data_IF_410838999128
#
_entry.id   IF_410838999128
#
_cell.length_a   1.000
_cell.length_b   1.000
_cell.length_c   1.000
_cell.angle_alpha   90.00
_cell.angle_beta   90.00
_cell.angle_gamma   90.00
#
_symmetry.space_group_name_H-M   'P 1'
#
loop_
_entity.id
_entity.type
_entity.pdbx_description
1 polymer ?
#
# COMPACT_ATOMS: atom_id res chain seq x y z
N UNK A 1 18.89 13.25 -12.08
CA UNK A 1 19.16 12.37 -11.14
C UNK A 1 17.84 11.71 -10.16
N UNK A 2 17.60 10.34 -9.90
CA UNK A 2 16.66 9.62 -9.62
C UNK A 2 16.07 10.86 -8.74
N UNK A 3 14.80 10.27 -8.09
CA UNK A 3 13.61 10.75 -7.31
C UNK A 3 13.47 9.31 -6.31
N UNK A 4 14.32 10.01 -4.88
CA UNK A 4 14.00 8.35 -3.98
C UNK A 4 12.74 9.06 -3.42
N UNK A 5 11.70 7.72 -2.90
CA UNK A 5 10.61 7.59 -2.27
C UNK A 5 11.17 6.60 -0.52
N UNK A 6 10.91 6.93 0.11
CA UNK A 6 11.24 6.45 1.77
C UNK A 6 10.02 5.38 2.05
N UNK A 7 10.03 4.16 1.89
CA UNK A 7 9.20 3.31 2.15
C UNK A 7 9.12 3.20 3.31
N UNK A 8 7.72 3.56 3.98
CA UNK A 8 7.58 3.69 5.25
C UNK A 8 6.91 2.57 6.09
N UNK A 9 6.85 1.17 5.26
CA UNK A 9 6.10 0.22 5.82
C UNK A 9 7.97 -0.39 6.14
N UNK A 10 8.82 0.04 5.47
CA UNK A 10 10.12 -0.25 6.12
C UNK A 10 11.12 -0.08 7.02
N UNK A 11 11.39 1.97 6.24
CA UNK A 11 11.80 2.82 7.58
C UNK A 11 11.24 2.79 8.52
N UNK A 12 11.61 3.87 9.39
CA UNK A 12 10.96 4.85 10.46
C UNK A 12 10.47 3.83 11.28
N UNK A 13 10.33 2.68 11.18
CA UNK A 13 9.83 1.46 11.82
C UNK A 13 9.95 1.76 13.23
N UNK A 14 10.32 2.67 13.86
CA UNK A 14 10.72 2.89 15.04
C UNK A 14 9.70 3.66 16.29
N UNK A 15 9.01 4.70 14.64
CA UNK A 15 7.70 5.51 15.07
C UNK A 15 6.41 4.74 14.43
N UNK A 16 5.48 5.07 15.13
CA UNK A 16 4.19 4.96 14.88
C UNK A 16 3.72 5.49 13.33
N UNK A 17 2.95 4.53 12.89
CA UNK A 17 3.10 4.62 11.23
C UNK A 17 2.87 6.43 10.69
N UNK A 18 1.99 7.04 11.31
CA UNK A 18 0.70 8.20 10.69
C UNK A 18 2.49 9.21 11.38
N UNK A 19 3.24 8.83 12.41
CA UNK A 19 4.70 9.89 12.55
C UNK A 19 5.85 9.63 11.76
N UNK A 20 5.79 8.80 11.20
CA UNK A 20 6.99 8.27 9.72
C UNK A 20 6.97 9.29 8.90
N UNK A 21 5.63 9.24 8.18
CA UNK A 21 5.68 11.15 7.16
C UNK A 21 6.52 11.97 7.40
N UNK A 22 6.68 12.54 9.00
CA UNK A 22 7.62 13.62 9.22
C UNK A 22 8.80 12.96 9.57
N UNK A 23 9.33 11.92 9.85
CA UNK A 23 10.64 11.43 9.79
C UNK A 23 10.93 11.69 8.33
N UNK A 24 10.01 11.37 7.03
CA UNK A 24 10.66 11.00 5.66
C UNK A 24 11.12 12.65 5.60
N UNK A 25 9.90 13.42 5.86
CA UNK A 25 10.73 14.72 5.12
C UNK A 25 11.21 15.37 6.13
N UNK A 26 11.93 14.74 7.27
CA UNK A 26 13.08 15.74 7.99
C UNK A 26 14.42 15.17 7.46
N UNK A 27 14.07 13.38 7.11
CA UNK A 27 15.38 12.63 6.38
C UNK A 27 15.52 13.50 4.73
N UNK A 28 14.75 14.18 4.58
CA UNK A 28 14.77 15.10 2.91
C UNK A 28 14.19 14.69 1.86
N UNK A 29 13.29 13.59 2.12
CA UNK A 29 12.67 13.07 0.93
C UNK A 29 11.26 13.29 0.55
N UNK A 30 10.78 13.95 -0.15
CA UNK A 30 10.19 14.55 -1.24
C UNK A 30 8.45 13.43 -1.58
N UNK A 31 8.85 12.14 -1.70
CA UNK A 31 8.15 11.36 -1.71
C UNK A 31 7.89 9.93 -1.14
N UNK A 32 6.64 9.19 -0.68
CA UNK A 32 6.62 8.38 0.32
C UNK A 32 5.94 7.32 -0.40
N UNK A 33 6.22 5.69 -0.19
CA UNK A 33 5.71 4.73 -0.85
C UNK A 33 5.08 3.50 0.93
N UNK A 34 4.17 2.73 0.64
CA UNK A 34 4.34 2.16 2.11
C UNK A 34 2.99 0.84 1.61
N UNK A 35 3.20 0.18 1.81
CA UNK A 35 2.63 -1.51 1.73
C UNK A 35 1.17 -1.27 1.79
N UNK A 36 0.41 -1.35 2.82
CA UNK A 36 -1.19 -1.08 3.33
C UNK A 36 -1.41 -0.11 4.16
N UNK A 37 -2.42 0.90 3.37
CA UNK A 37 -2.58 2.03 4.44
C UNK A 37 -4.07 1.81 5.37
N UNK A 38 -4.52 0.48 5.18
CA UNK A 38 -6.29 0.18 5.00
C UNK A 38 -6.72 0.16 6.72
N UNK A 39 -5.49 0.33 7.22
CA UNK A 39 -6.40 0.81 8.87
C UNK A 39 -6.17 2.06 9.79
N UNK A 40 -6.03 3.00 8.79
CA UNK A 40 -6.03 4.31 8.67
C UNK A 40 -7.03 4.76 7.79
N UNK A 41 -7.73 5.88 8.23
CA UNK A 41 -8.59 6.78 7.12
C UNK A 41 -7.84 7.16 5.98
N UNK A 42 -8.17 7.58 4.88
CA UNK A 42 -7.57 8.29 4.03
C UNK A 42 -7.17 9.67 4.22
N UNK A 43 -7.78 10.11 4.51
CA UNK A 43 -8.33 11.54 4.99
C UNK A 43 -7.00 11.91 6.04
N UNK A 44 -6.77 10.79 6.76
CA UNK A 44 -5.62 11.12 8.19
C UNK A 44 -4.41 11.09 7.59
N UNK A 45 -4.52 10.27 6.24
CA UNK A 45 -3.55 10.09 5.94
C UNK A 45 -2.76 11.46 4.36
N UNK A 46 -3.96 12.15 4.12
CA UNK A 46 -4.01 13.19 3.15
C UNK A 46 -2.89 14.47 4.25
N UNK A 47 -4.04 14.26 4.83
CA UNK A 47 -3.34 15.50 6.46
C UNK A 47 -1.52 15.31 6.16
N UNK A 48 -1.37 14.09 6.71
CA UNK A 48 0.17 13.92 6.98
C UNK A 48 0.86 13.87 5.55
N UNK A 49 0.86 13.48 4.59
CA UNK A 49 1.15 13.92 3.05
C UNK A 49 0.75 15.60 2.78
N UNK A 50 0.27 16.14 3.25
CA UNK A 50 -0.10 17.69 3.05
C UNK A 50 0.79 18.40 4.18
N UNK A 51 1.08 18.14 5.44
CA UNK A 51 1.25 18.64 6.54
C UNK A 51 3.36 18.60 6.20
N UNK A 52 3.89 17.43 5.42
CA UNK A 52 4.99 16.89 5.57
C UNK A 52 5.76 17.66 3.78
N UNK A 53 4.55 17.99 3.02
CA UNK A 53 4.93 18.39 1.68
C UNK A 53 5.16 16.89 1.31
N UNK A 54 4.65 15.99 0.73
CA UNK A 54 5.30 14.57 0.64
C UNK A 54 4.16 14.10 -0.94
N UNK A 55 4.74 13.16 -1.52
CA UNK A 55 4.30 12.46 -2.47
C UNK A 55 3.73 11.22 -2.48
N UNK A 56 2.60 10.47 -2.05
CA UNK A 56 2.45 9.37 -2.13
C UNK A 56 2.81 8.90 -3.61
N UNK A 57 3.73 7.80 -3.63
CA UNK A 57 4.08 7.41 -5.32
C UNK A 57 3.54 5.78 -5.32
N UNK A 58 3.10 5.13 -4.71
CA UNK A 58 2.90 4.43 -4.44
C UNK A 58 2.48 3.16 -3.03
N UNK A 59 1.50 2.39 -3.27
CA UNK A 59 0.57 1.62 -2.29
C UNK A 59 0.17 0.43 -3.13
N UNK A 60 -0.31 -0.86 -2.00
CA UNK A 60 -0.99 -1.86 -2.90
C UNK A 60 -2.19 -2.45 -2.73
N UNK A 61 -2.85 -2.63 -3.32
CA UNK A 61 -4.15 -3.45 -2.41
C UNK A 61 -4.28 -4.08 -1.35
N UNK A 62 -5.44 -4.43 -0.82
CA UNK A 62 -5.04 -5.56 0.52
C UNK A 62 -4.58 -7.02 0.22
N UNK A 63 -3.62 -7.17 1.70
CA UNK A 63 -2.96 -8.30 1.40
C UNK A 63 -4.25 -10.09 1.20
N UNK A 64 -5.54 -9.85 1.63
CA UNK A 64 -6.05 -11.01 2.34
C UNK A 64 -5.80 -11.10 3.51
N UNK A 65 -5.90 -12.55 4.40
CA UNK A 65 -5.87 -12.84 5.61
C UNK A 65 -4.06 -13.47 5.94
N UNK A 66 -3.22 -12.50 6.02
CA UNK A 66 -1.65 -12.63 5.88
C UNK A 66 -1.03 -13.83 7.58
N UNK A 67 -2.42 -14.10 8.21
CA UNK A 67 -2.08 -15.13 9.36
C UNK A 67 -2.79 -16.58 8.79
N UNK A 68 -3.44 -16.05 7.86
CA UNK A 68 -3.63 -17.78 7.30
C UNK A 68 -2.92 -18.08 5.41
N UNK A 69 -1.84 -16.96 5.47
CA UNK A 69 -0.40 -17.12 4.64
C UNK A 69 -0.81 -16.55 3.14
N UNK A 70 -2.32 -15.73 2.71
CA UNK A 70 -2.37 -14.98 1.76
C UNK A 70 -1.67 -13.69 1.30
N UNK A 71 -1.34 -13.44 0.42
CA UNK A 71 -0.37 -12.35 -0.34
C UNK A 71 -0.97 -12.02 -1.72
N UNK A 72 -2.15 -11.28 -1.36
CA UNK A 72 -2.89 -10.35 -2.29
C UNK A 72 -4.02 -12.05 -2.60
N UNK A 73 -5.14 -11.44 -3.53
CA UNK A 73 -6.08 -12.34 -4.26
C UNK A 73 -6.72 -12.30 -5.61
N UNK A 74 -5.56 -11.15 -6.70
CA UNK A 74 -6.16 -10.93 -7.88
C UNK A 74 -5.84 -11.84 -8.82
N UNK A 75 -4.77 -13.33 -8.50
CA UNK A 75 -4.21 -14.39 -9.43
C UNK A 75 -4.81 -15.58 -8.58
N UNK A 76 -6.31 -15.09 -7.58
CA UNK A 76 -6.80 -16.86 -6.92
C UNK A 76 -7.59 -16.99 -7.57
N UNK A 77 -7.90 -17.99 -8.15
CA UNK A 77 -9.46 -19.23 -8.47
C UNK A 77 -10.43 -18.70 -7.52
N UNK A 78 -11.43 -18.35 -7.85
CA UNK A 78 -12.52 -18.33 -7.34
C UNK A 78 -13.10 -17.04 -6.32
N UNK A 79 -11.75 -16.22 -6.70
CA UNK A 79 -11.71 -15.23 -5.55
C UNK A 79 -11.87 -13.61 -6.26
N UNK A 80 -12.18 -13.75 -7.23
CA UNK A 80 -12.48 -12.63 -8.43
C UNK A 80 -12.94 -11.08 -7.93
N UNK A 81 -14.20 -11.65 -6.84
CA UNK A 81 -15.34 -10.95 -6.51
C UNK A 81 -14.11 -10.25 -5.20
N UNK A 82 -13.87 -10.81 -4.85
CA UNK A 82 -12.66 -9.96 -3.53
C UNK A 82 -11.72 -9.53 -3.98
N UNK A 83 -11.13 -9.77 -4.83
CA UNK A 83 -10.11 -8.64 -5.87
C UNK A 83 -10.98 -8.06 -6.72
N UNK A 84 -11.39 -7.50 -6.68
CA UNK A 84 -12.25 -6.73 -7.65
C UNK A 84 -13.28 -5.72 -6.48
N UNK A 85 -13.14 -6.38 -4.82
CA UNK A 85 -13.84 -5.00 -3.59
C UNK A 85 -12.36 -4.41 -3.91
N UNK A 86 -10.72 -5.24 -3.85
CA UNK A 86 -10.00 -4.83 -3.24
C UNK A 86 -9.23 -3.58 -4.06
N UNK A 87 -9.81 -3.73 -5.20
CA UNK A 87 -8.76 -2.58 -5.78
C UNK A 87 -9.95 -1.90 -6.20
N UNK A 88 -10.94 -1.58 -5.95
CA UNK A 88 -12.08 -0.69 -5.57
C UNK A 88 -11.73 0.01 -4.73
N UNK A 89 -11.75 -0.52 -3.52
CA UNK A 89 -11.20 0.00 -2.64
C UNK A 89 -9.92 0.94 -2.33
N UNK A 90 -8.78 0.48 -3.13
CA UNK A 90 -7.27 0.54 -3.80
C UNK A 90 -7.69 1.55 -4.78
N UNK A 91 -8.39 1.86 -5.19
CA UNK A 91 -8.86 3.12 -6.45
C UNK A 91 -9.39 4.45 -5.40
N UNK A 92 -10.57 3.80 -4.32
CA UNK A 92 -10.82 4.87 -3.40
C UNK A 92 -9.66 6.07 -2.85
N UNK A 93 -9.06 4.93 -2.41
CA UNK A 93 -7.34 5.78 -1.63
C UNK A 93 -6.74 6.11 -2.18
N UNK A 94 -6.57 5.54 -3.59
CA UNK A 94 -5.55 6.47 -5.09
C UNK A 94 -6.16 8.12 -5.20
N UNK A 95 -7.61 7.89 -5.35
CA UNK A 95 -8.11 9.19 -5.72
C UNK A 95 -7.95 9.97 -4.44
N UNK A 96 -7.87 9.92 -2.98
CA UNK A 96 -8.18 10.68 -2.13
C UNK A 96 -6.72 11.11 -1.85
N UNK A 97 -6.01 10.00 -1.60
CA UNK A 97 -4.31 10.89 -1.38
C UNK A 97 -3.15 11.45 -2.59
N UNK A 98 -4.13 11.14 -3.84
CA UNK A 98 -3.60 11.61 -4.99
C UNK A 98 -2.39 10.31 -5.36
N UNK A 99 -2.63 9.37 -5.26
CA UNK A 99 -1.54 8.53 -5.89
C UNK A 99 -1.68 8.17 -7.22
N UNK A 100 -0.61 8.10 -7.73
CA UNK A 100 -0.75 7.85 -9.22
C UNK A 100 -0.76 6.62 -9.48
N UNK A 101 -0.20 5.51 -8.62
CA UNK A 101 -0.15 4.02 -9.02
C UNK A 101 -0.68 3.43 -7.79
N UNK A 102 -1.05 1.91 -7.84
CA UNK A 102 -1.29 1.19 -6.54
C UNK A 102 -0.56 -0.51 -7.62
N UNK A 103 -0.16 -1.11 -6.62
CA UNK A 103 0.53 -2.41 -6.84
C UNK A 103 -0.75 -3.71 -6.69
N UNK A 104 -1.00 -3.92 -7.32
CA UNK A 104 -2.19 -5.02 -7.33
C UNK A 104 -1.73 -6.52 -6.77
N UNK A 105 -1.89 -6.82 -6.06
CA UNK A 105 -1.49 -8.53 -5.17
C UNK A 105 -1.77 -8.93 -5.82
N UNK A 106 -1.01 -10.54 -6.54
CA UNK A 106 -1.16 -11.13 -7.13
C UNK A 106 -2.17 -12.39 -6.16
N UNK A 107 -1.01 -12.93 -5.10
CA UNK A 107 -1.62 -14.00 -4.58
C UNK A 107 -0.32 -14.72 -4.16
N UNK A 108 -0.66 -16.04 -3.03
CA UNK A 108 0.34 -17.15 -3.01
C UNK A 108 -0.56 -18.55 -3.54
N UNK A 109 0.69 -18.97 -4.22
CA UNK A 109 -0.07 -20.18 -5.21
C UNK A 109 -0.22 -21.70 -3.99
N UNK A 110 -0.95 -21.88 -3.80
CA UNK A 110 -1.39 -22.78 -2.94
C UNK A 110 -0.64 -24.44 -2.95
N UNK A 111 0.53 -24.98 -2.20
CA UNK A 111 0.95 -26.45 -2.82
C UNK A 111 -0.35 -27.36 -3.53
N UNK A 112 0.35 -28.11 -4.44
CA UNK A 112 0.16 -28.46 -5.56
C UNK A 112 -1.22 -27.93 -6.31
N UNK A 113 -1.28 -26.61 -6.24
CA UNK A 113 -1.78 -26.04 -7.27
C UNK A 113 -1.14 -25.92 -9.14
N UNK A 114 -1.85 -26.34 -9.50
CA UNK A 114 -1.60 -25.74 -11.05
C UNK A 114 -1.14 -24.28 -11.13
N UNK A 115 0.29 -24.66 -11.73
CA UNK A 115 0.73 -23.14 -12.29
C UNK A 115 0.70 -22.85 -13.74
N UNK A 116 -0.10 -23.23 -14.20
CA UNK A 116 -0.50 -22.83 -15.57
C UNK A 116 -1.62 -22.25 -15.86
N UNK A 117 -2.30 -21.85 -14.56
CA UNK A 117 -3.77 -21.43 -14.28
C UNK A 117 -3.41 -19.93 -13.55
#
# INVERSE_FOLDING_TARGET
MPKFAANLSMLFTELPFLERFAAAARAGFEAVEFLFPYEYAAGEIRQRLQENQLQLVLFNTPPGDVNAGEWGLAAIPGRSAEARRDIELALEYACQLGCPQVHIMAGVVPPGADRAY
#
